data_IF_639103030906
#
_entry.id   IF_639103030906
#
_cell.length_a   1.000
_cell.length_b   1.000
_cell.length_c   1.000
_cell.angle_alpha   90.00
_cell.angle_beta   90.00
_cell.angle_gamma   90.00
#
_symmetry.space_group_name_H-M   'P 1'
#
loop_
_entity.id
_entity.type
_entity.pdbx_description
1 polymer ?
#
# COMPACT_ATOMS: atom_id res chain seq x y z
N UNK A 1 1.89 0.37 -17.53
CA UNK A 1 2.96 -0.26 -16.96
C UNK A 1 3.78 1.71 -16.39
N UNK A 2 3.73 1.72 -15.31
CA UNK A 2 3.88 2.86 -14.42
C UNK A 2 5.87 2.82 -14.06
N UNK A 3 6.14 3.60 -14.45
CA UNK A 3 8.17 3.93 -13.79
C UNK A 3 8.46 3.13 -12.80
N UNK A 4 8.91 1.82 -12.19
CA UNK A 4 9.76 1.53 -10.99
C UNK A 4 8.56 0.16 -10.38
N UNK A 5 7.54 0.12 -11.52
CA UNK A 5 6.94 -1.07 -11.69
C UNK A 5 7.39 -2.77 -12.18
N UNK A 6 7.24 -3.56 -10.68
CA UNK A 6 8.13 -4.92 -10.78
C UNK A 6 6.58 -5.74 -11.03
N UNK A 7 6.56 -6.77 -12.46
CA UNK A 7 5.56 -7.61 -12.17
C UNK A 7 6.34 -8.80 -12.56
N UNK A 8 6.16 -9.72 -11.99
CA UNK A 8 7.10 -11.03 -11.73
C UNK A 8 5.62 -12.23 -11.80
N UNK A 9 5.34 -12.88 -12.47
CA UNK A 9 4.24 -14.56 -12.51
C UNK A 9 4.90 -15.29 -13.19
N UNK A 10 3.99 -16.85 -12.93
CA UNK A 10 4.06 -17.87 -12.89
C UNK A 10 3.79 -18.68 -14.28
N UNK A 11 4.29 -19.11 -15.30
CA UNK A 11 3.45 -19.42 -16.88
C UNK A 11 4.25 -20.87 -16.90
N UNK A 12 3.47 -21.63 -18.07
CA UNK A 12 3.61 -22.62 -18.62
C UNK A 12 3.64 -22.31 -20.09
N UNK A 13 4.83 -22.48 -20.53
CA UNK A 13 5.32 -22.81 -21.93
C UNK A 13 5.58 -24.11 -22.15
N UNK A 14 4.81 -24.81 -23.59
CA UNK A 14 4.96 -26.38 -24.09
C UNK A 14 4.90 -27.33 -22.63
N UNK A 15 4.71 -26.85 -21.46
CA UNK A 15 4.24 -28.15 -20.26
C UNK A 15 5.91 -27.93 -19.27
N UNK A 16 6.43 -26.75 -19.66
CA UNK A 16 7.44 -26.19 -18.56
C UNK A 16 7.06 -25.31 -18.24
N UNK A 17 7.44 -24.36 -16.88
CA UNK A 17 6.79 -23.47 -15.91
C UNK A 17 8.24 -22.16 -15.91
N UNK A 18 7.92 -21.44 -16.20
CA UNK A 18 8.76 -20.28 -16.22
C UNK A 18 8.34 -19.79 -15.31
N UNK A 19 9.32 -18.19 -14.50
CA UNK A 19 8.93 -17.40 -14.32
C UNK A 19 9.48 -16.67 -15.02
N UNK A 20 8.43 -15.59 -15.60
CA UNK A 20 8.72 -14.16 -15.83
C UNK A 20 8.72 -12.44 -15.37
N UNK A 21 9.63 -11.97 -15.17
CA UNK A 21 10.04 -10.87 -14.24
C UNK A 21 10.07 -9.88 -15.62
N UNK A 22 9.31 -8.94 -15.57
CA UNK A 22 9.26 -8.19 -16.34
C UNK A 22 9.21 -6.45 -15.54
N UNK A 23 10.28 -5.99 -15.77
CA UNK A 23 10.36 -4.62 -14.68
C UNK A 23 10.61 -3.15 -16.02
N UNK A 24 9.72 -1.81 -15.54
CA UNK A 24 10.43 -0.73 -16.34
C UNK A 24 11.20 0.69 -15.27
N UNK A 25 12.29 1.01 -15.47
CA UNK A 25 13.40 1.75 -15.00
C UNK A 25 13.59 2.48 -15.69
N UNK A 26 13.27 3.92 -15.50
CA UNK A 26 14.03 5.18 -16.23
C UNK A 26 13.82 5.20 -17.39
N UNK A 27 12.93 4.23 -17.94
CA UNK A 27 12.48 4.44 -19.66
C UNK A 27 13.04 3.29 -20.00
N UNK A 28 13.69 2.53 -19.45
CA UNK A 28 14.19 1.13 -19.77
C UNK A 28 13.40 -0.07 -19.68
N UNK A 29 13.13 -0.84 -20.43
CA UNK A 29 12.47 -1.93 -20.11
C UNK A 29 12.84 -3.47 -20.10
N UNK A 30 13.49 -3.58 -18.64
CA UNK A 30 13.97 -5.00 -18.51
C UNK A 30 13.12 -6.23 -18.68
N UNK A 31 13.21 -7.38 -19.03
CA UNK A 31 12.68 -8.56 -19.11
C UNK A 31 13.41 -9.89 -18.89
N UNK A 32 13.22 -10.93 -17.89
CA UNK A 32 13.92 -11.91 -17.30
C UNK A 32 13.24 -12.90 -17.13
N UNK A 33 13.31 -13.83 -17.76
CA UNK A 33 12.59 -15.32 -17.79
C UNK A 33 13.62 -16.35 -16.76
N UNK A 34 13.01 -17.14 -16.01
CA UNK A 34 13.50 -18.29 -15.19
C UNK A 34 13.13 -19.48 -15.23
N UNK A 35 13.78 -20.87 -15.46
CA UNK A 35 12.77 -22.30 -15.64
C UNK A 35 12.85 -21.78 -14.25
N UNK A 36 12.24 -22.23 -13.77
CA UNK A 36 11.45 -23.07 -12.42
C UNK A 36 12.13 -23.71 -11.80
N UNK A 37 12.77 -25.20 -12.56
CA UNK A 37 12.91 -26.38 -12.33
C UNK A 37 14.70 -26.59 -12.62
N UNK A 38 15.22 -25.74 -13.29
CA UNK A 38 16.64 -25.82 -13.47
C UNK A 38 17.41 -24.58 -12.85
N UNK A 39 16.61 -23.98 -12.88
CA UNK A 39 17.32 -22.04 -12.05
C UNK A 39 18.47 -21.43 -13.80
N UNK A 40 17.76 -21.76 -14.88
CA UNK A 40 18.50 -20.96 -16.05
C UNK A 40 17.80 -19.97 -16.35
N UNK A 41 18.57 -18.99 -16.66
CA UNK A 41 17.93 -17.48 -16.71
C UNK A 41 18.41 -16.93 -17.95
N UNK A 42 17.39 -16.04 -18.32
CA UNK A 42 17.69 -15.30 -19.89
C UNK A 42 17.24 -13.93 -19.32
N UNK A 43 17.49 -13.34 -19.69
CA UNK A 43 17.19 -11.27 -19.79
C UNK A 43 17.97 -10.72 -20.75
N UNK A 44 16.90 -9.50 -20.86
CA UNK A 44 17.18 -8.56 -21.93
C UNK A 44 16.44 -7.45 -21.76
N UNK A 45 17.33 -6.01 -22.24
CA UNK A 45 17.16 -4.79 -21.47
C UNK A 45 16.48 -4.25 -23.00
N UNK A 46 15.61 -3.36 -23.32
CA UNK A 46 15.17 -2.57 -24.40
C UNK A 46 14.73 -0.94 -24.01
N UNK A 47 15.55 -0.54 -24.67
CA UNK A 47 15.06 0.68 -24.68
C UNK A 47 13.93 1.65 -25.44
N UNK A 48 13.57 2.42 -25.78
CA UNK A 48 12.07 3.07 -26.31
C UNK A 48 12.23 2.68 -27.97
N UNK A 49 13.53 3.19 -28.32
CA UNK A 49 13.72 2.86 -29.77
C UNK A 49 13.55 1.57 -30.61
N UNK A 50 14.56 0.80 -29.45
CA UNK A 50 14.19 -0.47 -30.07
C UNK A 50 13.19 -1.24 -29.94
N UNK A 51 12.21 -1.20 -29.31
CA UNK A 51 11.14 -1.28 -29.12
C UNK A 51 9.98 -0.99 -30.08
N UNK A 52 9.98 0.64 -30.23
CA UNK A 52 9.64 1.14 -31.83
C UNK A 52 9.49 0.48 -33.18
N UNK A 53 11.00 0.86 -33.28
CA UNK A 53 11.52 0.09 -34.55
C UNK A 53 10.93 -1.52 -34.69
N UNK A 54 11.27 -2.62 -34.02
CA UNK A 54 10.62 -3.84 -33.32
C UNK A 54 9.44 -3.63 -34.07
N UNK A 55 8.41 -3.25 -33.67
CA UNK A 55 7.21 -3.47 -33.77
C UNK A 55 6.70 -2.64 -35.04
N UNK A 56 7.66 -1.92 -34.97
CA UNK A 56 7.43 -1.19 -36.65
C UNK A 56 7.41 -1.92 -37.95
N UNK A 57 8.74 -2.74 -37.65
CA UNK A 57 8.75 -3.67 -38.15
C UNK A 57 8.26 -5.46 -38.91
N UNK A 58 7.08 -5.64 -37.72
CA UNK A 58 6.06 -6.73 -37.49
C UNK A 58 4.69 -6.01 -38.40
N UNK A 59 5.03 -4.36 -38.73
CA UNK A 59 4.06 -3.83 -39.74
C UNK A 59 2.93 -3.85 -38.86
N UNK A 60 3.15 -3.62 -37.74
CA UNK A 60 1.90 -2.89 -36.47
C UNK A 60 2.25 -2.35 -35.14
N UNK A 61 2.62 -0.60 -35.53
CA UNK A 61 3.60 -0.48 -35.06
C UNK A 61 3.03 0.07 -33.34
N UNK A 62 3.46 0.17 -32.28
CA UNK A 62 3.00 0.52 -30.87
C UNK A 62 4.16 1.24 -30.28
N UNK A 63 3.66 2.35 -29.99
CA UNK A 63 4.76 3.38 -28.81
C UNK A 63 5.09 2.76 -27.81
N UNK A 64 6.24 3.00 -27.46
CA UNK A 64 6.93 2.32 -25.83
C UNK A 64 6.10 2.12 -24.98
N UNK A 65 5.09 3.13 -24.28
CA UNK A 65 4.67 3.18 -22.90
C UNK A 65 3.39 1.90 -23.56
N UNK A 66 2.82 1.63 -24.49
CA UNK A 66 1.66 1.56 -24.54
C UNK A 66 2.10 -0.44 -25.18
N UNK A 67 3.20 -0.50 -25.21
CA UNK A 67 3.94 -1.98 -25.40
C UNK A 67 4.26 -2.24 -24.34
N UNK A 68 4.46 -1.72 -23.52
CA UNK A 68 4.66 -1.95 -22.42
C UNK A 68 3.53 -2.32 -21.15
N UNK A 69 2.85 -1.53 -21.49
CA UNK A 69 1.37 -1.80 -20.69
C UNK A 69 0.61 -3.33 -21.29
N UNK A 70 0.99 -3.23 -23.03
CA UNK A 70 0.73 -4.70 -23.33
C UNK A 70 1.33 -6.02 -22.74
N UNK A 71 2.44 -5.85 -22.37
CA UNK A 71 3.29 -6.70 -21.95
C UNK A 71 3.28 -7.59 -20.64
N UNK A 72 3.09 -5.92 -19.81
CA UNK A 72 2.30 -6.13 -18.42
C UNK A 72 1.17 -7.14 -18.29
N UNK A 73 -0.06 -6.58 -19.22
CA UNK A 73 -0.90 -6.73 -18.95
C UNK A 73 -0.96 -8.77 -19.36
N UNK A 74 0.02 -8.78 -20.95
CA UNK A 74 0.00 -10.29 -21.04
C UNK A 74 0.55 -11.27 -19.80
N UNK A 75 1.66 -10.59 -18.80
CA UNK A 75 1.96 -10.87 -17.86
C UNK A 75 1.05 -11.33 -16.67
N UNK A 76 0.54 -10.84 -16.47
CA UNK A 76 -0.83 -10.50 -15.29
C UNK A 76 -1.89 -11.29 -15.87
N UNK A 77 -1.68 -11.77 -16.87
CA UNK A 77 -3.17 -12.31 -17.82
C UNK A 77 -4.25 -11.69 -17.33
N UNK A 78 -4.61 -10.20 -17.64
CA UNK A 78 -5.88 -9.79 -17.51
C UNK A 78 -6.61 -9.05 -18.98
N UNK A 79 -6.29 -9.51 -19.55
CA UNK A 79 -6.43 -9.10 -21.40
C UNK A 79 -6.27 -10.69 -22.62
N UNK A 80 -7.65 -10.65 -22.71
CA UNK A 80 -7.52 -11.80 -23.91
C UNK A 80 -7.13 -11.30 -25.67
N UNK A 81 -6.76 -10.27 -25.45
CA UNK A 81 -6.33 -9.54 -26.38
C UNK A 81 -4.29 -9.97 -26.84
N UNK A 82 -4.16 -9.72 -25.53
CA UNK A 82 -2.69 -10.40 -25.37
C UNK A 82 -2.35 -11.30 -25.34
N UNK A 83 -1.31 -12.49 -25.35
CA UNK A 83 -0.75 -13.80 -24.89
C UNK A 83 0.52 -13.65 -25.24
N UNK A 84 1.29 -14.26 -24.55
CA UNK A 84 2.90 -14.72 -24.38
C UNK A 84 3.22 -16.04 -24.81
N UNK A 85 4.54 -16.26 -25.73
CA UNK A 85 4.87 -17.92 -25.81
C UNK A 85 6.13 -17.37 -26.05
N UNK A 86 6.87 -18.84 -25.77
CA UNK A 86 8.91 -18.88 -25.43
C UNK A 86 8.83 -19.65 -26.47
N UNK A 87 10.04 -19.00 -27.48
CA UNK A 87 10.95 -20.31 -28.14
C UNK A 87 12.27 -20.07 -28.25
N UNK A 88 12.83 -21.27 -28.97
CA UNK A 88 13.90 -21.58 -28.62
C UNK A 88 14.42 -20.53 -30.55
N UNK A 89 15.69 -20.89 -30.60
CA UNK A 89 15.98 -20.46 -32.13
C UNK A 89 15.82 -21.66 -32.75
N UNK A 90 15.66 -22.78 -32.54
CA UNK A 90 14.96 -24.02 -33.47
C UNK A 90 13.56 -23.56 -33.45
N UNK A 91 12.92 -23.72 -32.80
CA UNK A 91 11.59 -23.48 -33.16
C UNK A 91 11.17 -22.24 -33.97
N UNK A 92 11.66 -21.49 -33.61
CA UNK A 92 11.66 -20.11 -35.01
C UNK A 92 12.12 -20.26 -36.31
N UNK A 93 13.19 -21.68 -36.78
CA UNK A 93 13.45 -22.02 -37.79
C UNK A 93 12.28 -22.94 -38.45
N UNK A 94 12.03 -23.82 -37.55
CA UNK A 94 10.50 -24.56 -37.81
C UNK A 94 9.60 -24.16 -38.51
N UNK A 95 9.28 -23.05 -37.83
CA UNK A 95 7.59 -21.74 -37.99
C UNK A 95 8.45 -21.39 -39.27
N UNK A 96 9.41 -20.57 -39.23
CA UNK A 96 9.66 -20.13 -40.63
C UNK A 96 9.59 -20.93 -42.05
N UNK A 97 10.30 -22.69 -41.71
CA UNK A 97 10.25 -23.48 -42.75
C UNK A 97 8.86 -23.93 -43.09
N UNK A 98 8.15 -24.02 -42.21
CA UNK A 98 6.53 -24.43 -42.43
C UNK A 98 6.05 -23.45 -42.88
N UNK A 99 5.97 -21.90 -42.68
CA UNK A 99 5.25 -21.09 -43.37
C UNK A 99 6.00 -20.76 -45.21
N UNK A 100 6.72 -21.22 -45.27
CA UNK A 100 7.62 -21.35 -46.87
C UNK A 100 7.00 -22.25 -47.77
N UNK A 101 6.71 -23.54 -46.73
CA UNK A 101 6.14 -24.45 -47.61
C UNK A 101 7.28 -25.66 -48.21
N UNK A 102 8.47 -25.03 -47.52
CA UNK A 102 9.72 -26.01 -47.45
C UNK A 102 9.34 -26.80 -46.83
N UNK A 103 9.80 -28.86 -47.07
CA UNK A 103 9.91 -29.39 -46.42
C UNK A 103 10.97 -29.89 -46.54
N UNK A 104 12.05 -29.30 -46.42
CA UNK A 104 13.49 -29.31 -46.74
C UNK A 104 14.16 -29.62 -45.30
N UNK A 105 14.97 -30.68 -45.47
CA UNK A 105 16.08 -31.48 -44.71
C UNK A 105 16.84 -30.19 -43.85
N UNK A 106 17.17 -30.31 -42.35
CA UNK A 106 17.85 -29.33 -41.85
C UNK A 106 19.13 -29.25 -42.63
N UNK A 107 19.62 -27.98 -43.30
CA UNK A 107 20.74 -27.95 -43.10
C UNK A 107 21.91 -27.51 -42.31
N UNK A 108 22.01 -28.42 -41.52
CA UNK A 108 23.12 -28.11 -40.73
C UNK A 108 24.04 -27.26 -40.54
N UNK A 109 23.83 -25.99 -40.63
CA UNK A 109 24.64 -24.71 -39.84
C UNK A 109 24.78 -25.54 -38.40
N UNK A 110 26.43 -24.99 -38.29
CA UNK A 110 26.95 -25.50 -37.19
C UNK A 110 26.40 -23.78 -36.31
N UNK A 111 24.86 -23.72 -35.40
CA UNK A 111 24.78 -22.68 -34.94
C UNK A 111 25.91 -22.72 -33.55
N UNK A 112 26.19 -21.63 -32.88
CA UNK A 112 26.98 -21.20 -32.57
C UNK A 112 26.64 -21.44 -31.11
N UNK A 113 26.85 -22.02 -30.08
CA UNK A 113 26.39 -22.26 -28.87
C UNK A 113 25.76 -21.21 -27.78
N UNK A 114 25.87 -20.13 -28.12
CA UNK A 114 25.06 -18.90 -27.58
C UNK A 114 24.05 -18.32 -28.48
N UNK A 115 24.03 -18.82 -29.61
CA UNK A 115 22.62 -18.66 -30.63
C UNK A 115 21.53 -20.03 -30.03
N UNK A 116 22.10 -20.93 -29.69
CA UNK A 116 20.97 -22.13 -29.71
C UNK A 116 21.32 -21.82 -28.48
N UNK A 117 21.29 -21.19 -27.37
CA UNK A 117 20.89 -20.85 -26.07
C UNK A 117 20.09 -19.61 -26.07
N UNK A 118 19.84 -19.00 -26.86
CA UNK A 118 18.70 -17.62 -26.49
C UNK A 118 17.27 -18.44 -26.69
N UNK A 119 16.75 -17.41 -25.87
CA UNK A 119 15.06 -17.41 -26.27
C UNK A 119 14.31 -16.36 -26.24
N UNK A 120 12.88 -16.77 -26.96
CA UNK A 120 12.46 -15.31 -28.12
C UNK A 120 11.18 -15.32 -26.73
N UNK A 121 10.85 -14.47 -26.31
CA UNK A 121 9.69 -14.11 -25.54
C UNK A 121 8.94 -13.62 -26.94
N UNK A 122 7.62 -13.92 -26.86
CA UNK A 122 6.72 -13.83 -27.95
C UNK A 122 5.46 -12.96 -27.46
N UNK A 123 5.53 -11.54 -27.50
CA UNK A 123 4.15 -11.26 -27.17
C UNK A 123 3.19 -11.14 -28.46
N UNK A 124 2.10 -11.80 -27.95
CA UNK A 124 1.04 -11.78 -29.03
C UNK A 124 0.24 -10.83 -28.89
N UNK A 125 -0.35 -10.26 -30.26
CA UNK A 125 -1.66 -9.15 -29.90
C UNK A 125 -2.61 -9.99 -31.24
N UNK A 126 -3.69 -10.48 -31.05
CA UNK A 126 -4.67 -10.68 -31.27
C UNK A 126 -6.06 -9.73 -32.04
N UNK A 127 -6.17 -9.15 -32.49
CA UNK A 127 -7.00 -7.91 -33.02
C UNK A 127 -8.08 -8.94 -33.93
N UNK A 128 -9.51 -8.23 -34.06
CA UNK A 128 -10.29 -9.24 -34.90
C UNK A 128 -9.72 -9.86 -36.52
N UNK A 129 -8.92 -9.28 -37.28
CA UNK A 129 -8.42 -9.57 -38.43
C UNK A 129 -7.23 -9.90 -38.35
N UNK A 130 -5.83 -9.38 -37.60
CA UNK A 130 -5.16 -9.88 -36.98
C UNK A 130 -4.08 -9.84 -35.92
N UNK A 131 -2.72 -11.21 -35.97
CA UNK A 131 -2.34 -11.84 -34.96
C UNK A 131 -0.77 -11.63 -35.30
N UNK A 132 -0.33 -10.66 -34.50
CA UNK A 132 1.09 -9.73 -34.72
C UNK A 132 1.56 -10.31 -33.71
N UNK A 133 3.09 -10.96 -34.22
CA UNK A 133 4.22 -11.51 -33.18
C UNK A 133 5.20 -10.44 -33.20
N UNK A 134 5.75 -10.25 -31.77
CA UNK A 134 6.78 -9.17 -31.35
C UNK A 134 7.34 -10.40 -30.53
N UNK A 135 9.06 -10.53 -30.93
CA UNK A 135 9.83 -11.34 -30.56
C UNK A 135 11.02 -10.39 -29.95
N UNK A 136 10.95 -10.49 -28.59
CA UNK A 136 11.94 -10.67 -27.35
C UNK A 136 13.11 -11.01 -27.26
N UNK A 137 14.00 -10.68 -28.08
CA UNK A 137 15.55 -11.92 -27.90
C UNK A 137 16.00 -11.72 -26.71
N UNK A 138 16.28 -12.88 -26.00
CA UNK A 138 16.89 -12.95 -24.70
C UNK A 138 17.96 -13.80 -24.19
N UNK A 139 19.12 -13.38 -24.59
CA UNK A 139 20.39 -13.65 -23.84
C UNK A 139 20.04 -14.72 -23.01
N UNK A 140 20.83 -15.58 -22.68
CA UNK A 140 20.75 -16.26 -21.34
C UNK A 140 21.99 -16.16 -20.97
N UNK A 141 21.93 -16.03 -19.23
CA UNK A 141 22.59 -15.56 -18.31
C UNK A 141 23.51 -16.73 -17.45
N UNK A 142 22.96 -18.14 -17.60
CA UNK A 142 23.68 -18.98 -16.83
C UNK A 142 22.33 -19.35 -15.64
N UNK A 143 22.77 -20.20 -14.54
CA UNK A 143 22.33 -19.94 -13.50
C UNK A 143 23.02 -19.09 -12.49
N UNK A 144 21.89 -18.30 -11.55
CA UNK A 144 22.04 -17.71 -10.25
C UNK A 144 23.27 -18.67 -9.55
N UNK A 145 24.27 -16.98 -8.82
CA UNK A 145 25.13 -18.28 -7.77
C UNK A 145 24.55 -18.34 -6.95
N UNK A 146 24.40 -19.26 -6.24
CA UNK A 146 24.03 -19.88 -5.03
C UNK A 146 24.69 -18.90 -3.93
N UNK A 147 25.55 -18.75 -3.68
CA UNK A 147 26.21 -17.66 -1.95
C UNK A 147 25.27 -16.23 -2.84
N UNK A 148 24.73 -15.45 -3.56
CA UNK A 148 24.75 -14.70 -4.15
C UNK A 148 23.05 -15.04 -3.74
N UNK A 149 22.24 -15.78 -4.17
CA UNK A 149 21.01 -15.96 -3.39
C UNK A 149 20.71 -16.24 -2.00
N UNK A 150 21.94 -16.89 -1.40
CA UNK A 150 21.78 -16.96 0.27
C UNK A 150 22.21 -15.65 0.42
N UNK A 151 22.84 -14.90 0.19
CA UNK A 151 23.06 -13.48 0.59
C UNK A 151 21.66 -12.88 0.75
N UNK A 152 21.02 -12.54 -0.56
CA UNK A 152 20.20 -11.85 -0.78
C UNK A 152 18.49 -12.68 0.43
N UNK A 153 18.12 -14.16 0.13
CA UNK A 153 17.56 -14.81 1.06
C UNK A 153 17.64 -13.93 2.69
N UNK A 154 18.97 -14.07 3.26
CA UNK A 154 19.14 -13.43 4.39
C UNK A 154 18.62 -12.39 4.29
N UNK A 155 19.08 -11.26 3.22
CA UNK A 155 18.79 -9.81 3.75
C UNK A 155 17.13 -9.47 3.73
N UNK A 156 16.35 -10.37 2.47
CA UNK A 156 15.38 -10.51 2.44
C UNK A 156 14.21 -10.82 4.03
N UNK A 157 14.93 -11.96 4.44
CA UNK A 157 14.53 -12.10 6.13
C UNK A 157 14.62 -11.17 7.34
N UNK A 158 15.69 -10.43 6.91
CA UNK A 158 16.02 -9.75 7.45
C UNK A 158 14.95 -8.31 7.82
N UNK A 159 15.06 -8.19 6.56
CA UNK A 159 13.40 -7.06 5.83
C UNK A 159 12.34 -6.76 6.94
N UNK A 160 11.84 -8.65 6.36
CA UNK A 160 10.28 -8.86 6.65
C UNK A 160 10.35 -9.14 8.40
N UNK A 161 11.93 -9.23 8.67
CA UNK A 161 11.32 -9.49 10.11
C UNK A 161 11.20 -7.81 10.82
N UNK A 162 12.22 -7.03 10.23
CA UNK A 162 12.05 -5.41 10.89
C UNK A 162 10.84 -4.67 10.20
N UNK A 163 10.02 -5.35 9.26
CA UNK A 163 8.28 -4.71 8.99
C UNK A 163 7.54 -5.47 9.87
N UNK A 164 7.99 -6.57 10.19
CA UNK A 164 7.07 -7.61 11.37
C UNK A 164 7.16 -6.60 12.68
N UNK A 165 8.57 -6.05 13.00
CA UNK A 165 8.35 -5.92 14.37
C UNK A 165 7.72 -4.26 13.98
N UNK A 166 7.85 -3.70 12.99
CA UNK A 166 7.24 -2.46 12.96
C UNK A 166 6.09 -2.36 12.92
N UNK A 167 5.05 -3.51 12.68
CA UNK A 167 3.72 -3.86 12.33
C UNK A 167 3.49 -4.15 14.44
N UNK A 168 4.34 -4.56 15.34
CA UNK A 168 4.38 -4.67 16.84
C UNK A 168 4.25 -3.83 17.65
N UNK A 169 5.16 -3.09 17.12
CA UNK A 169 5.39 -1.65 17.75
C UNK A 169 4.87 -0.46 17.37
N UNK A 170 3.42 -0.54 16.90
CA UNK A 170 2.80 1.13 16.99
C UNK A 170 2.40 1.40 18.91
N UNK A 171 2.66 2.33 19.01
CA UNK A 171 2.22 3.20 20.44
C UNK A 171 0.51 2.78 20.23
N UNK A 172 0.08 3.37 18.85
CA UNK A 172 -0.90 2.78 18.00
C UNK A 172 -1.87 1.88 18.88
N UNK A 173 -1.09 0.81 19.20
CA UNK A 173 -2.28 -0.62 19.50
C UNK A 173 -2.38 -0.60 21.21
N UNK A 174 -1.34 0.27 21.60
CA UNK A 174 -2.15 0.55 23.46
C UNK A 174 -2.73 1.55 22.79
N UNK A 175 -2.86 2.47 22.12
CA UNK A 175 -3.64 3.45 22.03
C UNK A 175 -5.32 3.31 21.82
N UNK A 176 -5.19 2.38 20.77
CA UNK A 176 -5.96 2.01 19.81
C UNK A 176 -7.14 0.86 20.98
N UNK A 177 -6.37 0.22 21.65
CA UNK A 177 -6.89 -0.80 22.63
C UNK A 177 -7.52 0.05 23.65
N UNK A 178 -6.84 0.86 24.07
CA UNK A 178 -7.63 1.67 25.16
C UNK A 178 -8.77 2.83 25.09
N UNK A 179 -8.75 3.37 23.99
CA UNK A 179 -9.91 3.89 23.32
C UNK A 179 -10.70 2.89 22.94
N UNK A 180 -10.66 1.67 22.23
CA UNK A 180 -11.67 0.58 22.52
C UNK A 180 -12.41 0.72 23.37
N UNK A 181 -11.71 0.30 24.67
CA UNK A 181 -12.13 -0.09 26.05
C UNK A 181 -13.30 1.83 26.43
N UNK A 182 -12.45 2.84 26.21
CA UNK A 182 -13.19 3.82 26.47
C UNK A 182 -14.43 3.75 26.08
N UNK A 183 -14.51 3.82 24.23
CA UNK A 183 -15.76 3.32 23.34
C UNK A 183 -16.49 2.73 24.37
N UNK A 184 -16.48 1.19 24.58
CA UNK A 184 -16.97 0.68 24.92
C UNK A 184 -17.84 0.65 26.13
N UNK A 185 -17.25 1.35 27.22
CA UNK A 185 -17.71 1.94 28.33
C UNK A 185 -18.75 3.08 28.18
N UNK A 186 -18.50 4.11 27.43
CA UNK A 186 -19.25 5.20 27.02
C UNK A 186 -20.39 4.94 26.10
N UNK A 187 -20.66 3.79 24.90
CA UNK A 187 -21.41 3.09 24.73
C UNK A 187 -22.58 2.55 25.81
N UNK A 188 -22.42 1.52 26.69
CA UNK A 188 -23.14 1.43 27.83
C UNK A 188 -23.43 2.69 28.91
N UNK A 189 -22.68 3.48 29.10
CA UNK A 189 -23.06 4.92 29.70
C UNK A 189 -24.07 5.54 28.95
N UNK A 190 -24.05 5.63 27.72
CA UNK A 190 -25.10 6.43 26.78
C UNK A 190 -26.40 5.22 26.54
N UNK A 191 -26.43 4.01 26.50
CA UNK A 191 -27.32 3.23 26.37
C UNK A 191 -28.78 2.85 28.02
N UNK A 192 -27.39 3.13 28.92
CA UNK A 192 -27.92 3.21 30.27
C UNK A 192 -29.25 4.74 30.20
N UNK A 193 -28.21 5.83 30.04
CA UNK A 193 -29.08 6.82 29.72
C UNK A 193 -30.05 7.21 28.73
N UNK A 194 -29.66 6.39 28.09
CA UNK A 194 -31.12 6.55 26.46
C UNK A 194 -32.40 5.55 27.43
N UNK A 195 -31.91 4.59 28.08
CA UNK A 195 -32.98 3.24 28.90
C UNK A 195 -33.60 4.50 29.96
N UNK A 196 -32.82 5.30 30.58
CA UNK A 196 -33.52 6.10 31.90
C UNK A 196 -34.36 6.80 31.18
N UNK A 197 -33.97 7.91 30.04
CA UNK A 197 -34.52 8.66 29.30
C UNK A 197 -36.10 8.19 28.70
N UNK A 198 -35.69 7.04 28.34
CA UNK A 198 -37.30 6.46 27.57
C UNK A 198 -37.80 6.19 29.16
N UNK A 199 -37.31 5.71 29.86
CA UNK A 199 -37.83 5.18 31.12
C UNK A 199 -38.96 6.93 31.58
N UNK A 200 -38.19 7.92 31.34
CA UNK A 200 -38.58 8.85 32.25
C UNK A 200 -39.49 9.75 31.20
N UNK A 201 -39.60 9.61 29.89
CA UNK A 201 -40.13 9.83 28.91
C UNK A 201 -41.64 9.18 28.89
N UNK A 202 -41.55 7.76 29.22
CA UNK A 202 -42.98 6.76 29.58
C UNK A 202 -43.39 7.73 30.87
N UNK A 203 -42.52 7.49 31.66
CA UNK A 203 -43.56 8.25 32.94
C UNK A 203 -43.80 9.87 32.93
N UNK A 204 -43.60 11.12 31.87
CA UNK A 204 -43.66 12.00 31.29
C UNK A 204 -45.22 11.99 30.75
N UNK A 205 -45.57 11.09 30.20
CA UNK A 205 -47.62 10.68 29.76
C UNK A 205 -47.71 10.45 31.39
N UNK A 206 -47.68 10.63 32.45
CA UNK A 206 -48.50 10.58 33.30
C UNK A 206 -48.28 11.47 34.38
N UNK A 207 -47.44 12.43 34.25
CA UNK A 207 -46.95 13.09 35.80
C UNK A 207 -48.30 14.29 35.58
N UNK A 208 -48.87 14.29 36.86
CA UNK A 208 -49.60 15.52 37.52
C UNK A 208 -48.98 16.68 37.63
N UNK A 209 -49.78 17.96 37.72
CA UNK A 209 -49.18 19.31 37.49
C UNK A 209 -48.72 19.61 38.65
N UNK A 210 -48.73 19.09 39.66
CA UNK A 210 -47.81 19.34 41.18
C UNK A 210 -46.38 18.93 40.92
N UNK A 211 -45.95 18.05 40.41
CA UNK A 211 -44.47 17.91 40.78
C UNK A 211 -43.71 18.62 39.70
N UNK A 212 -43.75 19.28 39.06
CA UNK A 212 -43.62 20.32 37.95
C UNK A 212 -43.45 21.75 38.68
N UNK A 213 -44.32 21.74 39.73
CA UNK A 213 -44.10 23.29 40.19
C UNK A 213 -42.76 23.16 41.61
N UNK A 214 -43.04 21.85 42.41
CA UNK A 214 -41.95 21.51 43.45
C UNK A 214 -40.66 21.60 42.73
N UNK A 215 -39.91 20.79 41.60
CA UNK A 215 -38.68 20.91 40.45
C UNK A 215 -38.41 22.64 40.31
N UNK A 216 -39.45 22.84 40.20
CA UNK A 216 -38.83 24.93 39.71
C UNK A 216 -38.76 25.38 41.20
N UNK A 217 -39.54 25.15 42.33
CA UNK A 217 -39.51 25.69 43.57
C UNK A 217 -37.91 25.00 43.86
N UNK A 218 -37.52 24.15 43.89
CA UNK A 218 -36.42 23.74 43.54
C UNK A 218 -34.68 24.13 42.96
N UNK A 219 -35.28 24.37 42.43
CA UNK A 219 -34.27 24.73 41.22
C UNK A 219 -34.16 26.37 41.31
N UNK A 220 -35.35 27.44 41.97
CA UNK A 220 -34.64 28.69 41.96
C UNK A 220 -34.63 28.79 43.86
N UNK A 221 -34.42 27.73 44.56
CA UNK A 221 -34.02 27.45 45.97
C UNK A 221 -32.35 27.14 45.86
N UNK A 222 -31.90 26.95 44.78
CA UNK A 222 -30.37 26.47 45.06
C UNK A 222 -29.73 27.71 43.92
N UNK A 223 -30.53 28.55 43.08
CA UNK A 223 -30.06 29.28 42.62
C UNK A 223 -29.90 30.50 43.43
N UNK A 224 -30.61 30.67 44.28
CA UNK A 224 -30.09 31.46 45.63
C UNK A 224 -29.37 31.31 46.40
N UNK A 225 -29.22 30.04 46.60
CA UNK A 225 -28.01 30.04 47.63
C UNK A 225 -26.77 30.11 46.76
N UNK A 226 -26.65 29.75 45.60
CA UNK A 226 -25.42 29.52 44.44
C UNK A 226 -24.95 31.16 44.45
N UNK A 227 -26.20 32.13 44.71
CA UNK A 227 -25.84 33.46 44.52
C UNK A 227 -25.14 33.94 46.06
N UNK A 228 -25.92 33.15 46.94
CA UNK A 228 -25.72 34.34 48.84
C UNK A 228 -23.78 33.04 48.71
N UNK A 229 -23.47 31.69 48.19
CA UNK A 229 -22.24 31.44 48.01
C UNK A 229 -21.55 31.84 47.41
N UNK A 230 -21.57 32.51 46.21
CA UNK A 230 -20.77 33.44 45.21
C UNK A 230 -20.21 35.03 46.20
N UNK A 231 -21.67 35.29 46.61
CA UNK A 231 -21.47 36.77 47.08
C UNK A 231 -20.68 36.28 48.37
N UNK A 232 -21.26 35.66 49.29
CA UNK A 232 -19.91 35.43 50.41
C UNK A 232 -18.31 35.14 49.94
N UNK A 233 -18.31 34.30 48.90
CA UNK A 233 -16.75 34.33 48.55
C UNK A 233 -15.96 35.02 47.78
N UNK A 234 -16.44 36.28 47.52
CA UNK A 234 -16.47 36.95 46.84
C UNK A 234 -15.78 38.22 48.27
N UNK A 235 -16.84 38.66 49.35
CA UNK A 235 -16.50 39.14 50.28
C UNK A 235 -14.90 38.83 51.27
N UNK A 236 -15.09 37.64 51.13
CA UNK A 236 -14.09 36.75 51.85
C UNK A 236 -13.04 36.79 51.36
N UNK A 237 -12.40 36.97 49.64
CA UNK A 237 -11.68 37.21 48.87
C UNK A 237 -11.15 38.51 48.62
N UNK A 238 -11.98 39.81 48.94
CA UNK A 238 -11.76 40.88 48.86
C UNK A 238 -11.12 41.45 50.77
N UNK A 239 -11.58 40.86 51.74
CA UNK A 239 -11.34 41.19 52.70
C UNK A 239 -9.82 40.35 53.35
N UNK A 240 -9.53 39.10 52.22
CA UNK A 240 -7.78 38.46 52.69
C UNK A 240 -7.47 39.38 51.78
N UNK A 241 -7.54 39.80 50.56
CA UNK A 241 -6.87 40.84 49.84
C UNK A 241 -6.62 42.45 50.44
N UNK A 242 -7.39 42.99 51.10
CA UNK A 242 -7.02 43.71 52.16
C UNK A 242 -5.68 43.22 53.49
N UNK A 243 -6.42 42.96 53.91
CA UNK A 243 -5.61 42.00 54.82
C UNK A 243 -3.61 41.93 54.42
N UNK A 244 -3.75 41.02 53.40
CA UNK A 244 -2.58 41.37 52.31
C UNK A 244 -1.81 42.47 52.12
N UNK A 245 -3.09 43.58 51.86
CA UNK A 245 -2.13 44.72 51.44
C UNK A 245 -1.46 45.60 52.74
N UNK A 246 -2.22 45.71 53.74
CA UNK A 246 -1.88 46.14 55.12
C UNK A 246 -0.80 45.48 55.68
N UNK A 247 -0.66 44.21 55.76
CA UNK A 247 0.69 43.50 55.97
C UNK A 247 1.81 43.93 54.95
N UNK A 248 1.60 43.70 53.97
CA UNK A 248 2.49 44.29 52.60
C UNK A 248 3.36 45.91 53.34
N UNK A 249 2.14 46.79 53.29
CA UNK A 249 2.34 48.00 53.74
C UNK A 249 3.09 48.24 55.35
N UNK A 250 2.91 47.39 56.72
CA UNK A 250 3.54 47.07 57.68
C UNK A 250 4.91 46.35 57.40
N UNK A 251 5.27 45.09 56.42
CA UNK A 251 6.93 45.33 56.18
C UNK A 251 7.52 45.73 55.27
N UNK A 252 7.15 47.02 54.50
CA UNK A 252 7.59 48.20 53.81
C UNK A 252 7.96 48.97 54.99
N UNK A 253 7.00 49.17 55.58
CA UNK A 253 7.75 50.56 57.15
C UNK A 253 8.44 49.46 57.92
N UNK A 254 8.74 48.45 58.01
CA UNK A 254 9.78 47.79 59.01
C UNK A 254 11.47 47.34 58.19
N UNK A 255 10.76 47.74 56.62
CA UNK A 255 12.20 46.74 56.23
C UNK A 255 12.38 48.24 55.62
N UNK A 256 12.10 49.65 55.87
CA UNK A 256 12.33 51.24 55.84
C UNK A 256 13.10 51.47 57.25
N UNK A 257 12.71 50.90 58.84
CA UNK A 257 13.14 51.22 59.57
C UNK A 257 14.27 50.60 60.12
N UNK A 258 14.77 49.31 59.36
CA UNK A 258 15.57 48.80 59.38
C UNK A 258 16.81 49.31 58.85
N UNK A 259 16.69 50.23 57.71
CA UNK A 259 17.83 50.57 56.77
C UNK A 259 18.19 51.92 57.33
N UNK A 260 17.54 52.48 58.80
CA UNK A 260 18.61 53.42 59.41
C UNK A 260 19.04 53.49 60.81
#
# INVERSE_FOLDING_TARGET
MEVGTVVQEEMKFRGVEFSIKTELEEGLLTVEISDVMTADQWRGEFDPAYIEDLTRKTGNFKQFPIFCSMLESAVSKRSEAVALDLLTYADLELLRNRKAGVVGRPRGQQQSPALSAKRYLILIYTVEFDRIHYPLPLPYMGKPDPAALQKEIRALRAELSALSHRGDTRPSDYETRRLRAELALVREEKEALAKALERLQGAGAGATPGAAIGLRDAVRSLEEQLLRERAKSQRSASKRGQEQRVLMEQLEELVALAIL
#
